data_IF_895280821533
#
_entry.id   IF_895280821533
#
_cell.length_a   1.000
_cell.length_b   1.000
_cell.length_c   1.000
_cell.angle_alpha   90.00
_cell.angle_beta   90.00
_cell.angle_gamma   90.00
#
_symmetry.space_group_name_H-M   'P 1'
#
loop_
_entity.id
_entity.type
_entity.pdbx_description
1 polymer ?
#
# COMPACT_ATOMS: atom_id res chain seq x y z
N UNK A 1 -7.84 15.05 -11.12
CA UNK A 1 -8.71 15.32 -10.15
C UNK A 1 -8.59 14.79 -8.70
N UNK A 2 -8.57 13.25 -8.88
CA UNK A 2 -8.60 12.42 -8.00
C UNK A 2 -7.11 11.99 -6.58
N UNK A 3 -6.14 13.07 -7.52
CA UNK A 3 -4.97 12.84 -6.39
C UNK A 3 -5.13 13.81 -5.30
N UNK A 4 -5.73 15.13 -5.11
CA UNK A 4 -5.70 15.78 -4.22
C UNK A 4 -7.08 15.07 -3.51
N UNK A 5 -8.09 14.27 -3.50
CA UNK A 5 -9.11 14.15 -2.70
C UNK A 5 -8.40 13.00 -2.04
N UNK A 6 -7.51 11.86 -2.46
CA UNK A 6 -7.17 11.11 -1.64
C UNK A 6 -6.00 11.24 -0.61
N UNK A 7 -5.52 12.55 -0.78
CA UNK A 7 -4.60 13.53 -0.02
C UNK A 7 -5.49 13.85 1.38
N UNK A 8 -6.13 13.90 0.98
CA UNK A 8 -7.26 14.72 2.48
C UNK A 8 -8.20 13.58 2.79
N UNK A 9 -8.21 12.71 1.90
CA UNK A 9 -9.13 11.28 2.72
C UNK A 9 -8.32 10.72 3.85
N UNK A 10 -6.70 10.59 3.68
CA UNK A 10 -6.04 9.67 4.72
C UNK A 10 -5.56 11.11 5.73
N UNK A 11 -5.47 12.70 5.85
CA UNK A 11 -5.37 13.15 6.64
C UNK A 11 -6.49 13.62 7.45
N UNK A 12 -7.75 13.58 6.77
CA UNK A 12 -8.74 14.12 7.45
C UNK A 12 -9.49 12.49 8.02
N UNK A 13 -9.10 11.48 7.75
CA UNK A 13 -9.43 10.39 8.65
C UNK A 13 -8.34 9.81 10.06
N UNK A 14 -7.25 10.68 9.83
CA UNK A 14 -6.04 10.61 10.88
C UNK A 14 -6.40 11.99 11.81
N UNK A 15 -6.88 13.25 11.18
CA UNK A 15 -7.51 13.87 12.28
C UNK A 15 -8.33 13.87 13.11
N UNK A 16 -9.95 13.22 12.05
CA UNK A 16 -11.06 13.09 12.43
C UNK A 16 -11.17 11.56 13.82
N UNK A 17 -10.01 10.61 13.59
CA UNK A 17 -10.11 9.63 14.46
C UNK A 17 -9.38 10.18 15.35
N UNK A 18 -8.34 11.10 15.36
CA UNK A 18 -7.66 11.70 16.99
C UNK A 18 -8.62 12.60 17.55
N UNK A 19 -9.65 13.48 16.94
CA UNK A 19 -10.38 13.85 17.52
C UNK A 19 -11.52 13.41 17.88
N UNK A 20 -11.68 12.35 17.60
CA UNK A 20 -12.45 11.58 18.37
C UNK A 20 -12.19 10.73 19.62
N UNK A 21 -10.67 10.10 19.65
CA UNK A 21 -10.18 9.65 20.71
C UNK A 21 -9.86 10.92 21.64
N UNK A 22 -9.87 12.55 21.60
CA UNK A 22 -9.72 13.22 22.41
C UNK A 22 -10.97 13.49 22.60
N UNK A 23 -11.89 13.47 22.32
CA UNK A 23 -13.44 13.68 23.08
C UNK A 23 -14.17 12.06 23.94
N UNK A 24 -13.04 10.68 23.84
CA UNK A 24 -12.98 9.55 24.70
C UNK A 24 -12.34 9.91 25.48
N UNK A 25 -11.33 11.39 25.59
CA UNK A 25 -10.55 11.41 27.05
C UNK A 25 -9.60 10.64 26.94
N UNK A 26 -8.77 10.22 26.41
CA UNK A 26 -7.92 9.54 26.09
C UNK A 26 -6.25 10.69 26.36
N UNK A 27 -5.73 10.29 27.35
CA UNK A 27 -4.95 11.77 27.76
C UNK A 27 -3.31 10.95 28.17
N UNK A 28 -2.37 11.99 28.01
CA UNK A 28 -0.74 11.14 28.30
C UNK A 28 -0.76 10.48 29.86
N UNK A 29 -1.55 10.72 30.42
CA UNK A 29 -1.32 10.25 32.49
C UNK A 29 -2.52 8.87 32.16
N UNK A 30 -2.73 8.14 31.11
CA UNK A 30 -3.48 7.17 31.32
C UNK A 30 -2.12 5.94 31.42
N UNK A 31 -2.84 4.87 32.69
CA UNK A 31 -1.80 4.17 32.79
C UNK A 31 -1.87 2.95 31.92
N UNK A 32 -0.36 2.52 31.99
CA UNK A 32 0.44 1.59 30.61
C UNK A 32 0.28 2.09 29.41
N UNK A 33 0.45 3.34 29.18
CA UNK A 33 0.69 4.68 28.04
C UNK A 33 2.28 4.15 27.25
N UNK A 34 3.19 3.65 28.40
CA UNK A 34 4.28 2.91 28.14
C UNK A 34 4.23 1.57 27.08
N UNK A 35 3.97 0.94 27.73
CA UNK A 35 3.22 -0.26 26.53
C UNK A 35 2.30 0.17 25.36
N UNK A 36 1.92 1.25 25.38
CA UNK A 36 1.19 1.50 23.67
C UNK A 36 2.36 1.89 23.10
N UNK A 37 2.98 2.97 23.48
CA UNK A 37 4.06 3.72 22.74
C UNK A 37 4.80 2.35 22.42
N UNK A 38 5.73 1.31 22.83
CA UNK A 38 6.49 0.46 22.81
C UNK A 38 5.90 -0.58 21.87
N UNK A 39 4.38 -1.14 21.63
CA UNK A 39 3.39 -1.85 21.10
C UNK A 39 3.46 -0.89 19.77
N UNK A 40 3.14 0.64 19.49
CA UNK A 40 3.50 1.35 18.18
C UNK A 40 4.66 1.57 17.48
N UNK A 41 5.85 1.29 18.35
CA UNK A 41 7.36 1.25 17.80
C UNK A 41 7.33 -0.08 17.27
N UNK A 42 7.08 -1.58 17.88
CA UNK A 42 6.97 -2.57 17.21
C UNK A 42 6.35 -2.76 15.89
N UNK A 43 4.97 -2.53 16.20
CA UNK A 43 4.31 -2.57 14.98
C UNK A 43 4.52 -1.31 13.66
N UNK A 44 5.17 -0.22 13.97
CA UNK A 44 5.79 0.31 13.08
C UNK A 44 6.56 -0.28 12.09
N UNK A 45 7.74 -0.39 12.83
CA UNK A 45 8.92 -1.37 12.50
C UNK A 45 8.76 -1.97 11.64
N UNK A 46 7.70 -3.95 12.02
CA UNK A 46 7.73 -4.35 11.33
C UNK A 46 6.63 -4.16 9.86
N UNK A 47 5.87 -3.13 10.24
CA UNK A 47 5.43 -2.52 8.76
C UNK A 47 5.93 -1.98 7.95
N UNK A 48 6.91 -1.31 8.42
CA UNK A 48 7.79 -0.41 7.27
C UNK A 48 8.90 -1.30 7.06
N UNK A 49 9.12 -2.61 7.68
CA UNK A 49 10.61 -3.45 7.36
C UNK A 49 9.65 -4.01 6.26
N UNK A 50 8.32 -4.65 6.14
CA UNK A 50 7.58 -5.24 5.25
C UNK A 50 7.27 -4.43 4.53
N UNK A 51 6.76 -3.09 4.14
CA UNK A 51 7.10 -2.29 3.22
C UNK A 51 8.19 -1.98 2.03
N UNK A 52 9.44 -1.88 2.70
CA UNK A 52 10.84 -2.34 2.35
C UNK A 52 10.44 -3.40 1.54
N UNK A 53 10.30 -3.82 2.02
CA UNK A 53 10.86 -6.28 1.47
C UNK A 53 9.41 -5.73 0.17
N UNK A 54 8.58 -5.42 0.53
CA UNK A 54 7.35 -5.44 -0.79
C UNK A 54 7.73 -4.06 -1.99
N UNK A 55 8.49 -3.00 -1.34
CA UNK A 55 8.97 -2.00 -2.68
C UNK A 55 10.10 -3.20 -3.41
N UNK A 56 11.23 -3.82 -2.81
CA UNK A 56 11.95 -4.67 -3.77
C UNK A 56 11.55 -5.69 -4.16
N UNK A 57 10.43 -6.11 -4.06
CA UNK A 57 9.86 -7.17 -4.72
C UNK A 57 8.92 -6.54 -6.23
N UNK A 58 8.48 -5.53 -5.76
CA UNK A 58 7.86 -4.53 -6.68
C UNK A 58 9.07 -4.17 -8.19
N UNK A 59 10.09 -3.32 -7.43
CA UNK A 59 10.87 -3.18 -8.72
C UNK A 59 11.38 -4.22 -9.32
N UNK A 60 11.74 -5.48 -8.88
CA UNK A 60 12.45 -7.02 -9.47
C UNK A 60 11.21 -6.96 -10.40
N UNK A 61 9.86 -7.15 -10.31
CA UNK A 61 9.16 -7.26 -11.49
C UNK A 61 8.38 -6.19 -12.50
N UNK A 62 9.14 -4.66 -12.23
CA UNK A 62 8.45 -4.08 -12.79
C UNK A 62 8.91 -3.69 -13.87
N UNK A 63 9.84 -5.01 -14.96
CA UNK A 63 10.18 -4.58 -16.27
C UNK A 63 9.75 -6.04 -17.07
N UNK A 64 8.51 -6.15 -16.57
CA UNK A 64 8.07 -7.34 -17.39
C UNK A 64 6.16 -6.11 -17.94
N UNK A 65 6.25 -6.74 -18.68
CA UNK A 65 5.50 -6.35 -19.99
C UNK A 65 3.85 -5.84 -19.56
N UNK A 66 3.64 -7.10 -18.56
CA UNK A 66 2.51 -6.53 -18.11
C UNK A 66 2.40 -5.88 -17.04
N UNK A 67 3.80 -5.60 -16.57
CA UNK A 67 3.59 -4.70 -15.10
C UNK A 67 3.21 -3.07 -16.16
N UNK A 68 4.41 -3.02 -16.80
CA UNK A 68 4.61 -1.95 -17.93
C UNK A 68 3.38 -1.48 -18.05
N UNK A 69 2.21 -2.02 -18.58
CA UNK A 69 1.07 -1.87 -19.08
C UNK A 69 0.02 -1.52 -17.68
N UNK A 70 -0.15 -2.46 -16.64
CA UNK A 70 -0.84 -1.72 -15.55
C UNK A 70 -0.26 -0.52 -14.97
N UNK A 71 0.87 -0.73 -14.77
CA UNK A 71 1.78 0.54 -14.15
C UNK A 71 1.89 2.11 -15.44
N UNK A 72 1.45 1.92 -16.80
CA UNK A 72 0.97 2.70 -17.85
C UNK A 72 -0.57 3.33 -17.46
N UNK A 73 -1.27 3.08 -16.63
CA UNK A 73 -2.38 3.38 -16.34
C UNK A 73 -2.85 3.86 -15.26
N UNK A 74 -1.72 3.54 -14.36
CA UNK A 74 -1.66 4.12 -12.56
C UNK A 74 0.16 5.05 -12.54
N UNK A 75 -0.13 6.23 -13.20
CA UNK A 75 1.12 6.96 -12.75
C UNK A 75 2.33 6.65 -12.01
N UNK A 76 3.51 5.87 -12.50
CA UNK A 76 4.12 5.11 -12.55
C UNK A 76 4.95 5.73 -10.78
N UNK A 77 5.11 6.64 -11.59
CA UNK A 77 5.84 8.01 -10.37
C UNK A 77 4.84 8.00 -9.07
N UNK A 78 3.48 7.71 -9.16
CA UNK A 78 2.67 8.34 -7.88
C UNK A 78 2.98 6.87 -6.81
N UNK A 79 3.08 5.69 -7.17
CA UNK A 79 3.01 4.52 -6.48
C UNK A 79 4.80 4.42 -5.84
N UNK A 80 5.92 5.10 -6.67
CA UNK A 80 6.76 4.66 -5.75
C UNK A 80 6.64 6.10 -4.59
N UNK A 81 5.76 6.83 -5.07
CA UNK A 81 5.54 8.14 -3.54
C UNK A 81 5.28 8.01 -2.99
N UNK A 82 3.68 6.89 -3.18
CA UNK A 82 3.03 6.87 -1.83
C UNK A 82 4.13 5.60 -1.12
N UNK A 83 4.98 4.57 -1.78
CA UNK A 83 5.97 3.54 -0.72
C UNK A 83 6.18 4.96 -0.25
N UNK A 84 7.57 5.90 -0.64
CA UNK A 84 8.43 6.77 0.02
C UNK A 84 7.49 7.52 1.32
N UNK A 85 6.05 8.39 1.13
CA UNK A 85 5.66 8.31 1.94
C UNK A 85 5.45 7.72 3.35
N UNK A 86 5.09 6.61 2.79
CA UNK A 86 4.38 5.41 4.09
C UNK A 86 5.98 5.47 5.03
N UNK A 87 7.16 4.92 3.72
CA UNK A 87 8.12 4.83 4.31
C UNK A 87 8.78 6.00 5.77
N UNK A 88 8.79 7.33 4.74
CA UNK A 88 9.11 8.31 5.90
C UNK A 88 7.97 8.57 7.09
N UNK A 89 7.03 8.43 6.79
CA UNK A 89 5.71 8.25 7.66
C UNK A 89 5.91 7.65 9.30
N UNK A 90 6.77 6.20 8.71
CA UNK A 90 6.59 5.60 9.52
C UNK A 90 8.09 5.21 10.40
N UNK A 91 9.17 5.94 10.40
CA UNK A 91 10.26 6.39 10.60
C UNK A 91 10.23 7.73 11.11
N UNK A 92 9.35 8.97 11.15
CA UNK A 92 8.96 9.79 12.06
C UNK A 92 8.24 9.28 12.80
N UNK A 93 7.15 7.95 12.75
CA UNK A 93 5.87 7.65 13.99
C UNK A 93 7.14 7.18 14.89
N UNK A 94 8.20 6.11 14.56
CA UNK A 94 8.68 5.86 15.31
C UNK A 94 9.84 6.66 16.00
N UNK A 95 10.01 7.26 15.53
CA UNK A 95 11.19 8.53 16.17
C UNK A 95 10.50 9.12 17.32
N UNK A 96 9.31 9.42 17.06
CA UNK A 96 8.55 10.31 17.51
C UNK A 96 7.69 9.53 18.88
N UNK A 97 7.47 8.69 18.86
CA UNK A 97 7.00 6.75 19.81
C UNK A 97 8.08 7.02 20.41
N UNK A 98 9.34 7.49 20.40
CA UNK A 98 10.62 7.23 21.16
C UNK A 98 10.95 8.10 21.63
N UNK A 99 10.86 9.47 21.27
CA UNK A 99 10.68 10.70 22.52
C UNK A 99 10.05 11.08 23.35
N UNK A 100 8.67 10.54 22.76
CA UNK A 100 7.11 10.64 23.98
C UNK A 100 7.35 9.78 24.76
N UNK A 101 8.25 8.44 24.38
CA UNK A 101 8.65 7.73 25.76
C UNK A 101 9.64 8.04 26.99
N UNK A 102 10.63 8.98 26.26
CA UNK A 102 11.48 9.63 27.16
C UNK A 102 11.27 10.61 27.98
N UNK A 103 10.21 11.65 27.26
CA UNK A 103 9.76 13.09 27.61
C UNK A 103 8.49 12.43 28.87
N UNK A 104 7.92 11.91 28.60
CA UNK A 104 6.54 11.62 29.86
C UNK A 104 6.87 11.80 31.07
N UNK A 105 8.15 11.60 31.19
CA UNK A 105 8.17 12.36 32.74
C UNK A 105 8.14 14.10 33.24
N UNK A 106 7.83 14.30 32.19
CA UNK A 106 7.79 15.75 32.02
C UNK A 106 6.61 16.45 32.22
N UNK A 107 5.50 17.40 33.11
CA UNK A 107 4.35 17.91 32.85
C UNK A 107 4.14 19.00 32.31
N UNK A 108 5.60 19.27 30.77
CA UNK A 108 5.27 20.63 30.17
C UNK A 108 4.29 20.43 29.25
N UNK A 109 3.48 21.58 28.54
CA UNK A 109 2.75 21.58 27.85
C UNK A 109 2.95 21.41 26.53
N UNK A 110 4.55 21.44 26.38
CA UNK A 110 5.16 21.30 24.96
C UNK A 110 5.05 19.30 24.89
N UNK A 111 4.65 18.51 25.82
CA UNK A 111 4.32 16.87 25.90
C UNK A 111 3.66 16.88 25.29
N UNK A 112 2.13 17.77 25.91
CA UNK A 112 0.72 16.93 25.26
C UNK A 112 0.95 17.37 23.87
N UNK A 113 1.19 18.64 22.83
CA UNK A 113 1.48 19.29 21.96
C UNK A 113 1.84 17.85 21.51
N UNK A 114 3.48 17.46 21.29
CA UNK A 114 3.89 16.15 21.45
C UNK A 114 3.04 14.84 20.89
N UNK A 115 2.39 15.00 21.82
CA UNK A 115 1.26 13.58 21.97
C UNK A 115 0.48 13.72 20.96
N UNK A 116 -0.02 14.83 20.91
CA UNK A 116 -1.12 14.99 19.80
C UNK A 116 -0.43 14.98 18.75
N UNK A 117 0.56 15.36 17.99
CA UNK A 117 0.87 15.50 17.14
C UNK A 117 0.87 13.67 16.52
N UNK A 118 2.41 13.11 17.14
CA UNK A 118 2.16 11.83 17.37
C UNK A 118 1.06 11.01 16.86
N UNK A 119 -0.22 11.23 17.84
CA UNK A 119 -1.34 10.44 17.55
C UNK A 119 -1.72 10.44 16.07
N UNK A 120 -2.05 11.94 15.70
CA UNK A 120 -2.21 12.40 14.36
C UNK A 120 -1.06 11.24 13.52
N UNK A 121 0.25 11.10 13.38
CA UNK A 121 0.89 10.76 12.62
C UNK A 121 0.80 8.85 12.56
N UNK A 122 0.60 8.79 13.98
CA UNK A 122 0.26 7.00 14.14
C UNK A 122 -1.26 6.74 13.36
N UNK A 123 -2.46 7.25 13.16
CA UNK A 123 -2.90 7.12 12.62
C UNK A 123 -3.18 7.21 10.79
N UNK A 124 -2.67 8.43 10.70
CA UNK A 124 -2.03 8.68 8.98
C UNK A 124 -1.04 7.41 8.90
N UNK A 125 -0.36 7.22 9.31
CA UNK A 125 0.98 6.04 9.03
C UNK A 125 0.03 4.22 8.53
N UNK A 126 -1.09 3.95 9.40
CA UNK A 126 -1.57 3.29 9.55
C UNK A 126 -2.49 3.23 8.09
N UNK A 127 -3.10 4.44 7.76
CA UNK A 127 -4.23 4.65 6.67
C UNK A 127 -3.34 4.51 5.86
N UNK A 128 -2.05 5.36 5.38
CA UNK A 128 -1.13 5.34 4.64
C UNK A 128 -0.67 3.53 4.14
N UNK A 129 -0.30 2.77 4.97
CA UNK A 129 0.09 1.43 4.77
C UNK A 129 -1.17 0.64 4.09
N UNK A 130 -2.52 0.93 4.49
CA UNK A 130 -3.45 0.57 4.38
C UNK A 130 -3.76 0.40 2.79
N UNK A 131 -3.76 1.71 2.61
CA UNK A 131 -3.44 2.52 0.80
C UNK A 131 -2.36 1.55 -0.04
N UNK A 132 -1.48 1.49 0.59
CA UNK A 132 -0.41 0.66 -0.59
C UNK A 132 -0.87 -0.78 -0.17
N UNK A 133 -0.95 -1.30 0.14
CA UNK A 133 -1.62 -3.22 0.50
C UNK A 133 -2.38 -2.86 -0.45
N UNK A 134 -3.39 -2.22 -0.02
CA UNK A 134 -4.60 -2.43 -1.70
C UNK A 134 -4.33 -2.05 -2.62
N UNK A 135 -3.67 -1.11 -2.94
CA UNK A 135 -2.71 -0.79 -4.34
C UNK A 135 -1.95 -2.03 -5.03
N UNK A 136 -0.91 -2.72 -3.88
CA UNK A 136 -0.39 -3.70 -4.53
C UNK A 136 -1.27 -4.86 -4.60
N UNK A 137 -2.27 -4.72 -3.51
CA UNK A 137 -3.22 -6.22 -3.98
C UNK A 137 -4.11 -5.78 -4.92
N UNK A 138 -4.64 -5.05 -5.74
CA UNK A 138 -5.29 -4.62 -6.67
C UNK A 138 -4.11 -4.40 -8.63
N UNK A 139 -3.14 -4.23 -7.72
CA UNK A 139 -1.49 -4.82 -9.11
C UNK A 139 -1.73 -6.19 -9.40
N UNK A 140 -1.45 -7.23 -8.06
CA UNK A 140 -1.13 -8.78 -8.57
C UNK A 140 -2.57 -9.17 -9.35
N UNK A 141 -3.48 -8.79 -8.47
CA UNK A 141 -4.73 -9.94 -9.00
C UNK A 141 -5.24 -8.94 -10.20
N UNK A 142 -5.33 -7.79 -10.44
CA UNK A 142 -5.41 -7.69 -11.44
C UNK A 142 -4.55 -8.29 -13.10
N UNK A 143 -2.97 -8.11 -12.82
CA UNK A 143 -2.49 -8.93 -13.80
C UNK A 143 -2.71 -10.64 -13.97
N UNK A 144 -2.81 -11.46 -13.09
CA UNK A 144 -3.61 -12.49 -13.09
C UNK A 144 -4.98 -12.83 -13.82
N UNK A 145 -5.85 -11.84 -14.17
CA UNK A 145 -7.19 -11.93 -14.71
C UNK A 145 -6.74 -12.20 -16.63
N UNK A 146 -5.38 -10.99 -17.16
CA UNK A 146 -5.41 -10.94 -18.30
C UNK A 146 -4.57 -12.11 -19.10
N UNK A 147 -3.42 -13.11 -18.27
CA UNK A 147 -3.21 -14.08 -19.03
C UNK A 147 -4.11 -15.38 -19.46
N UNK A 148 -5.28 -15.08 -18.98
CA UNK A 148 -6.54 -16.49 -19.19
C UNK A 148 -7.03 -15.68 -20.24
N UNK A 149 -6.78 -15.49 -21.48
CA UNK A 149 -7.19 -15.45 -23.33
C UNK A 149 -6.36 -16.38 -23.63
N UNK A 150 -6.16 -17.23 -24.12
CA UNK A 150 -6.05 -17.97 -25.35
C UNK A 150 -6.37 -16.95 -26.11
N UNK A 151 -6.05 -15.76 -27.11
CA UNK A 151 -6.77 -15.39 -28.18
C UNK A 151 -6.66 -16.54 -29.49
N UNK A 152 -8.24 -16.65 -28.96
CA UNK A 152 -9.19 -17.88 -30.63
C UNK A 152 -8.35 -17.50 -31.42
N UNK A 153 -7.05 -18.64 -32.01
CA UNK A 153 -6.44 -18.75 -32.96
C UNK A 153 -7.21 -18.52 -34.18
N UNK A 154 -7.54 -17.41 -34.71
CA UNK A 154 -8.19 -17.27 -36.08
C UNK A 154 -7.93 -18.12 -36.91
N UNK A 155 -9.09 -19.31 -36.98
CA UNK A 155 -8.82 -20.36 -37.65
C UNK A 155 -8.48 -19.78 -39.46
N UNK A 156 -6.99 -19.56 -39.82
CA UNK A 156 -6.96 -19.18 -41.22
C UNK A 156 -7.64 -20.34 -41.91
N UNK A 157 -9.14 -19.82 -42.81
CA UNK A 157 -10.05 -20.44 -43.44
C UNK A 157 -9.07 -21.31 -44.45
N UNK A 158 -8.11 -20.96 -44.77
CA UNK A 158 -7.14 -21.17 -45.63
C UNK A 158 -6.45 -22.84 -45.29
N UNK A 159 -6.12 -22.38 -43.99
CA UNK A 159 -5.56 -23.95 -43.25
C UNK A 159 -6.65 -25.15 -42.87
N UNK A 160 -7.85 -24.56 -42.80
CA UNK A 160 -8.74 -25.51 -42.19
C UNK A 160 -9.29 -26.33 -43.73
N UNK A 161 -8.96 -25.61 -44.42
CA UNK A 161 -9.15 -26.21 -46.08
C UNK A 161 -8.14 -27.05 -46.58
N UNK A 162 -7.21 -26.73 -46.24
CA UNK A 162 -5.61 -27.36 -46.32
C UNK A 162 -6.27 -28.98 -45.68
N UNK A 163 -6.57 -29.00 -44.27
CA UNK A 163 -6.16 -30.01 -43.41
C UNK A 163 -7.45 -31.09 -44.10
N UNK A 164 -8.86 -30.21 -44.20
CA UNK A 164 -9.66 -31.52 -44.92
C UNK A 164 -9.57 -31.80 -46.18
N UNK A 165 -8.77 -31.80 -47.04
CA UNK A 165 -8.38 -32.29 -48.39
C UNK A 165 -7.60 -33.11 -47.98
N UNK A 166 -6.62 -32.39 -46.95
CA UNK A 166 -5.58 -33.84 -46.92
C UNK A 166 -6.27 -35.24 -46.23
N UNK A 167 -7.56 -34.69 -45.53
CA UNK A 167 -7.99 -36.02 -45.15
C UNK A 167 -8.65 -36.64 -45.97
N UNK A 168 -9.44 -35.82 -47.03
CA UNK A 168 -10.13 -36.42 -48.39
C UNK A 168 -9.35 -37.52 -49.21
N UNK A 169 -7.81 -36.83 -49.38
CA UNK A 169 -7.29 -37.56 -50.19
C UNK A 169 -6.37 -38.54 -49.89
N UNK A 170 -6.45 -38.69 -48.25
CA UNK A 170 -6.06 -40.04 -47.54
C UNK A 170 -7.04 -41.31 -47.29
N UNK A 171 -8.35 -41.24 -47.89
CA UNK A 171 -9.56 -42.03 -47.78
C UNK A 171 -9.58 -42.48 -49.24
N UNK A 172 -9.13 -42.44 -50.32
CA UNK A 172 -9.41 -43.28 -51.86
C UNK A 172 -8.66 -44.28 -51.76
N UNK A 173 -9.06 -45.28 -51.77
CA UNK A 173 -8.31 -46.33 -52.22
C UNK A 173 -7.82 -46.30 -53.62
#
# INVERSE_FOLDING_TARGET
>A
MGRILSWFSASLFGVVVTYIAHIIGFNHKVSNFDKVLDGSITFSSIVVGFLAALLGILISIRDTEIVKEIFRQNEIGTLKYYFNEALILGFITVILSGILHVVRGNTFLSVTIIFYVWSVGLFWFIASTYRIVHLLMNIFFKSHYSTRRPQPVEDDPGEQEAMRQGLTRDRTP
#
